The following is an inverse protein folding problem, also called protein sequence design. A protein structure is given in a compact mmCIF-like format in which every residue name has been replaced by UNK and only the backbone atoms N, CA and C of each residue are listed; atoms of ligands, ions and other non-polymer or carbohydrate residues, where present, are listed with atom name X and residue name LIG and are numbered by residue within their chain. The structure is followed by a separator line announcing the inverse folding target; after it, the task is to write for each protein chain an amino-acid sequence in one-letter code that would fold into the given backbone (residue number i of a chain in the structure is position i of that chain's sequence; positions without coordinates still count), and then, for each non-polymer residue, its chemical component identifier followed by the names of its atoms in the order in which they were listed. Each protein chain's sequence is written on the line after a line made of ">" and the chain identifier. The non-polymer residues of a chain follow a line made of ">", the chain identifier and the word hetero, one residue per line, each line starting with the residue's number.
data_IF_882824175273
#
_entry.id   IF_882824175273
#
_cell.length_a   1.000
_cell.length_b   1.000
_cell.length_c   1.000
_cell.angle_alpha   90.00
_cell.angle_beta   90.00
_cell.angle_gamma   90.00
#
_symmetry.space_group_name_H-M   'P 1'
#
loop_
_entity.id
_entity.type
_entity.pdbx_description
1 polymer ?
#
# COMPACT_ATOMS: atom_id res chain seq x y z
N UNK A 1 19.84 -2.64 -18.08
CA UNK A 1 18.38 -1.43 -17.51
C UNK A 1 17.96 -2.34 -15.93
N UNK A 2 18.36 -1.92 -14.65
CA UNK A 2 17.52 -2.07 -13.59
C UNK A 2 15.69 -2.49 -14.37
N UNK A 3 16.31 -3.61 -12.99
CA UNK A 3 14.45 -4.11 -13.55
C UNK A 3 13.83 -3.00 -12.57
N UNK A 4 12.38 -2.43 -12.85
CA UNK A 4 11.73 -1.22 -11.83
C UNK A 4 11.16 -1.90 -10.92
N UNK A 5 11.07 -1.43 -10.52
CA UNK A 5 10.51 -1.89 -8.79
C UNK A 5 9.17 -1.69 -8.81
N UNK A 6 7.97 -2.87 -7.89
CA UNK A 6 6.66 -2.92 -8.32
C UNK A 6 5.72 -2.51 -7.48
N UNK A 7 4.71 -1.31 -7.40
CA UNK A 7 4.23 -0.73 -6.59
C UNK A 7 2.71 -1.33 -6.64
N UNK A 8 2.14 -1.57 -5.42
CA UNK A 8 0.54 -1.87 -5.43
C UNK A 8 -0.05 -1.02 -5.00
N UNK A 9 -1.46 -0.37 -5.33
CA UNK A 9 -1.87 0.44 -4.84
C UNK A 9 -3.10 0.32 -4.25
N UNK A 10 -3.38 0.09 -3.02
CA UNK A 10 -5.19 -0.28 -2.17
C UNK A 10 -5.12 0.73 -1.81
N UNK A 11 -6.28 0.90 -2.60
CA UNK A 11 -7.01 2.58 -2.02
C UNK A 11 -8.53 2.78 -3.20
N UNK A 12 -9.47 2.62 -2.51
CA UNK A 12 -11.05 2.70 -2.78
C UNK A 12 -11.56 3.55 -3.83
N UNK A 13 -10.65 5.39 -3.41
CA UNK A 13 -11.07 6.41 -4.02
C UNK A 13 -10.50 6.68 -5.94
N UNK A 14 -11.16 6.47 -6.35
CA UNK A 14 -11.07 6.30 -7.76
C UNK A 14 -10.03 7.37 -8.16
N UNK A 15 -9.55 8.60 -7.66
CA UNK A 15 -9.03 9.56 -8.24
C UNK A 15 -7.99 9.86 -7.88
N UNK A 16 -7.99 9.05 -6.77
CA UNK A 16 -6.57 9.39 -5.42
C UNK A 16 -5.55 7.84 -6.13
N UNK A 17 -6.25 6.69 -6.35
CA UNK A 17 -5.52 5.33 -7.31
C UNK A 17 -5.17 5.57 -8.51
N UNK A 18 -6.43 6.76 -9.35
CA UNK A 18 -5.28 7.37 -10.75
C UNK A 18 -4.19 8.34 -10.33
N UNK A 19 -4.39 8.87 -9.25
CA UNK A 19 -3.26 9.89 -8.78
C UNK A 19 -2.12 9.30 -8.79
N UNK A 20 -1.84 8.31 -8.09
CA UNK A 20 -0.67 7.78 -7.40
C UNK A 20 -0.24 7.13 -8.17
N UNK A 21 -1.40 5.89 -9.19
CA UNK A 21 -0.48 5.12 -10.05
C UNK A 21 0.07 6.06 -11.55
N UNK A 22 -0.67 7.22 -11.84
CA UNK A 22 0.21 8.25 -13.08
C UNK A 22 1.50 8.26 -12.27
N UNK A 23 1.95 9.24 -11.15
CA UNK A 23 2.81 9.62 -10.78
C UNK A 23 3.78 8.72 -10.73
N UNK A 24 3.65 7.70 -9.88
CA UNK A 24 4.39 6.21 -9.76
C UNK A 24 5.12 5.89 -11.21
N UNK A 25 4.26 5.76 -12.35
CA UNK A 25 4.51 4.99 -13.22
C UNK A 25 5.41 6.41 -14.41
N UNK A 26 5.23 7.75 -14.00
CA UNK A 26 5.94 8.88 -14.08
C UNK A 26 7.71 8.40 -13.57
N UNK A 27 7.45 7.68 -12.12
CA UNK A 27 9.07 7.22 -12.02
C UNK A 27 9.73 6.21 -12.20
N UNK A 28 8.64 5.74 -13.10
CA UNK A 28 9.16 4.45 -13.80
C UNK A 28 9.02 3.07 -13.10
N UNK A 29 8.16 3.19 -11.56
CA UNK A 29 7.61 1.99 -11.30
C UNK A 29 6.87 1.36 -12.36
N UNK A 30 6.61 -0.09 -11.71
CA UNK A 30 5.43 -0.90 -12.50
C UNK A 30 4.80 -0.87 -11.46
N UNK A 31 3.21 -0.67 -11.85
CA UNK A 31 2.22 -0.30 -10.55
C UNK A 31 0.96 -1.19 -11.22
N UNK A 32 0.40 -1.82 -9.70
CA UNK A 32 -1.18 -2.51 -10.49
C UNK A 32 -1.41 -1.53 -9.16
N UNK A 33 -3.14 -1.84 -9.22
CA UNK A 33 -4.18 -0.58 -8.35
C UNK A 33 -5.22 -1.82 -7.89
N UNK A 34 -6.37 -1.76 -6.99
CA UNK A 34 -7.01 -2.71 -6.25
C UNK A 34 -7.86 -1.67 -5.55
N UNK A 35 -9.00 -2.02 -5.69
CA UNK A 35 -9.99 -0.89 -4.97
C UNK A 35 -10.66 -1.30 -3.37
N UNK A 36 -10.33 -2.65 -3.08
CA UNK A 36 -10.30 -2.94 -1.81
C UNK A 36 -9.50 -4.17 -0.97
N UNK A 37 -9.46 -4.50 -0.38
CA UNK A 37 -8.49 -5.79 0.25
C UNK A 37 -9.01 -6.90 -0.46
N UNK A 38 -9.97 -7.29 -0.74
CA UNK A 38 -10.10 -8.54 -1.41
C UNK A 38 -9.46 -8.30 -2.40
N UNK A 39 -9.60 -7.47 -3.86
CA UNK A 39 -9.14 -7.60 -4.89
C UNK A 39 -7.54 -7.30 -4.66
N UNK A 40 -7.27 -6.47 -3.21
CA UNK A 40 -5.82 -6.37 -3.40
C UNK A 40 -5.05 -7.61 -2.86
N UNK A 41 -5.61 -8.33 -2.21
CA UNK A 41 -5.22 -10.16 -1.49
C UNK A 41 -4.76 -10.59 -3.21
N UNK A 42 -6.01 -10.62 -3.78
CA UNK A 42 -5.69 -11.28 -5.40
C UNK A 42 -4.50 -10.82 -6.19
N UNK A 43 -4.71 -9.15 -6.38
CA UNK A 43 -3.28 -8.44 -7.12
C UNK A 43 -1.78 -8.33 -6.44
N UNK A 44 -1.63 -8.43 -5.22
CA UNK A 44 -0.58 -8.78 -4.91
C UNK A 44 0.20 -10.19 -4.69
N UNK A 45 -1.35 -11.23 -4.50
CA UNK A 45 -0.44 -12.36 -4.91
C UNK A 45 0.02 -13.11 -6.25
N UNK A 46 -0.53 -12.32 -7.38
CA UNK A 46 -0.13 -12.27 -8.42
C UNK A 46 0.92 -11.93 -8.86
N UNK A 47 1.04 -10.21 -8.43
CA UNK A 47 2.34 -9.58 -9.07
C UNK A 47 3.26 -9.44 -8.24
N UNK A 48 3.02 -9.93 -6.83
CA UNK A 48 4.23 -10.19 -5.93
C UNK A 48 4.98 -8.78 -6.32
N UNK A 49 4.23 -7.71 -5.55
CA UNK A 49 5.03 -6.00 -5.59
C UNK A 49 6.08 -5.76 -4.44
N UNK A 50 6.85 -5.16 -4.68
CA UNK A 50 8.03 -4.82 -3.94
C UNK A 50 7.92 -3.67 -2.41
N UNK A 51 6.63 -3.63 -2.97
CA UNK A 51 5.80 -2.46 -1.61
C UNK A 51 4.43 -1.99 -2.04
N UNK A 52 3.75 -1.93 -0.91
CA UNK A 52 2.27 -2.11 -1.12
C UNK A 52 2.18 -0.49 -0.77
N UNK A 53 1.23 -0.03 -1.18
CA UNK A 53 0.32 1.48 -0.34
C UNK A 53 -1.04 0.93 -0.22
N UNK A 54 -1.33 0.75 0.96
CA UNK A 54 -2.09 0.30 1.64
C UNK A 54 -3.49 1.77 2.31
N UNK A 55 -4.56 1.45 1.64
CA UNK A 55 -5.42 2.15 2.51
C UNK A 55 -6.41 1.45 3.91
N UNK A 56 -6.69 2.08 4.93
CA UNK A 56 -7.20 1.07 5.49
C UNK A 56 -8.83 1.16 5.57
N UNK A 57 -9.75 2.19 5.45
CA UNK A 57 -10.77 2.47 5.32
C UNK A 57 -11.21 2.08 3.89
N UNK A 58 -11.47 0.91 3.72
CA UNK A 58 -12.26 0.46 2.15
C UNK A 58 -13.54 -0.18 2.48
N UNK A 59 -14.50 -0.34 1.36
CA UNK A 59 -15.50 -1.56 1.23
C UNK A 59 -14.77 -2.90 1.27
N UNK A 60 -15.84 -3.98 1.30
CA UNK A 60 -15.99 -5.16 1.19
C UNK A 60 -14.64 -5.64 2.18
N UNK A 61 -13.17 -5.57 2.23
CA UNK A 61 -12.41 -5.72 3.37
C UNK A 61 -11.58 -4.74 3.17
N UNK A 62 -11.42 -4.56 4.53
CA UNK A 62 -10.20 -2.86 4.53
C UNK A 62 -9.22 -3.22 4.66
N UNK A 63 -8.19 -2.57 4.89
CA UNK A 63 -6.64 -2.72 4.70
C UNK A 63 -6.14 -3.27 5.94
N UNK A 64 -6.37 -3.53 6.76
CA UNK A 64 -6.22 -4.25 8.59
C UNK A 64 -6.08 -5.49 8.30
N UNK A 65 -7.75 -6.58 7.81
CA UNK A 65 -8.30 -7.32 7.01
C UNK A 65 -7.23 -7.88 6.32
N UNK A 66 -6.53 -7.31 5.06
CA UNK A 66 -5.96 -7.58 4.14
C UNK A 66 -4.55 -7.68 4.51
N UNK A 67 -3.99 -6.94 5.40
CA UNK A 67 -2.76 -7.36 5.90
C UNK A 67 -2.38 -8.21 6.42
N UNK A 68 -3.87 -8.55 8.03
CA UNK A 68 -3.49 -9.83 8.30
C UNK A 68 -3.38 -11.13 7.62
N UNK A 69 -4.53 -11.08 6.06
CA UNK A 69 -4.73 -12.71 5.57
C UNK A 69 -3.05 -12.24 4.79
N UNK A 70 -2.57 -11.45 4.34
CA UNK A 70 -1.29 -11.28 3.61
C UNK A 70 -0.31 -11.81 4.51
N UNK A 71 -0.06 -11.21 5.29
CA UNK A 71 1.00 -11.93 6.66
C UNK A 71 0.51 -13.19 6.94
N UNK A 72 -0.10 -14.50 6.93
CA UNK A 72 -0.19 -15.10 7.10
C UNK A 72 0.30 -16.32 5.81
N UNK A 73 0.42 -15.72 4.77
CA UNK A 73 0.62 -16.53 3.29
C UNK A 73 2.04 -16.42 3.46
N UNK A 74 2.68 -17.18 2.84
CA UNK A 74 4.44 -17.42 2.53
C UNK A 74 4.57 -16.19 1.57
N UNK A 75 3.73 -16.00 0.83
CA UNK A 75 3.91 -14.81 -0.41
C UNK A 75 3.99 -13.48 0.05
N UNK A 76 3.38 -13.32 1.32
CA UNK A 76 3.28 -11.68 1.64
C UNK A 76 3.50 -11.55 3.03
N UNK A 77 4.24 -12.70 3.83
CA UNK A 77 4.99 -12.55 4.97
C UNK A 77 5.78 -11.66 4.91
N UNK A 78 7.03 -10.79 4.22
CA UNK A 78 7.77 -10.34 4.75
C UNK A 78 7.33 -8.99 3.34
N UNK A 79 6.79 -8.47 2.34
CA UNK A 79 6.16 -7.51 1.87
C UNK A 79 6.67 -6.00 2.61
N UNK A 80 7.14 -5.26 2.05
CA UNK A 80 6.72 -3.90 2.64
C UNK A 80 5.29 -3.53 2.20
N UNK A 81 5.14 -2.73 3.21
CA UNK A 81 3.76 -1.74 3.33
C UNK A 81 3.90 -0.54 3.95
N UNK A 82 3.42 0.40 3.43
CA UNK A 82 3.10 1.42 3.53
C UNK A 82 1.83 1.58 4.28
N UNK A 83 1.10 2.23 5.02
CA UNK A 83 -0.52 2.30 5.22
C UNK A 83 -0.27 4.22 4.65
N UNK A 84 -0.97 4.24 4.06
CA UNK A 84 -1.68 5.80 3.67
C UNK A 84 -3.35 6.11 3.60
N UNK A 85 -3.67 6.36 5.27
CA UNK A 85 -5.25 6.64 5.17
C UNK A 85 -5.34 7.78 5.38
N UNK A 86 -6.56 8.16 6.09
CA UNK A 86 -6.91 9.06 6.70
C UNK A 86 -7.21 9.22 8.25
N UNK A 87 -6.93 8.18 8.65
CA UNK A 87 -6.95 7.43 10.34
C UNK A 87 -5.77 7.87 11.21
N UNK A 88 -6.38 8.57 11.98
CA UNK A 88 -4.59 9.05 12.60
C UNK A 88 -4.51 7.73 13.25
N UNK A 89 -3.20 7.64 13.42
CA UNK A 89 -1.97 6.30 13.82
C UNK A 89 -3.00 6.43 15.26
N UNK A 90 -2.94 6.90 16.36
CA UNK A 90 -3.29 6.87 17.69
C UNK A 90 -5.45 5.91 17.74
N UNK A 91 -5.76 6.27 16.37
CA UNK A 91 -7.29 5.40 16.16
C UNK A 91 -6.93 4.34 15.21
N UNK A 92 -5.83 3.98 15.18
CA UNK A 92 -5.25 2.90 14.21
C UNK A 92 -5.89 1.25 14.56
N UNK A 93 -6.46 0.39 13.47
CA UNK A 93 -6.92 -0.88 14.26
C UNK A 93 -6.00 -1.47 15.37
N UNK A 94 -6.10 -2.34 16.35
CA UNK A 94 -5.31 -2.69 17.10
C UNK A 94 -4.31 -4.06 16.55
N UNK A 95 -5.21 -4.24 15.54
CA UNK A 95 -4.47 -5.59 14.77
C UNK A 95 -3.23 -5.21 13.98
N UNK A 96 -2.77 -3.92 13.83
CA UNK A 96 -1.60 -3.20 12.77
C UNK A 96 -0.37 -3.41 13.99
N UNK A 97 -0.54 -3.74 15.25
CA UNK A 97 0.61 -3.65 16.39
C UNK A 97 1.31 -5.10 16.14
N UNK A 98 0.71 -6.02 15.78
CA UNK A 98 1.27 -7.70 15.31
C UNK A 98 1.99 -8.19 14.07
N UNK A 99 1.46 -6.42 13.35
CA UNK A 99 2.44 -6.69 12.17
C UNK A 99 3.07 -5.74 11.53
N UNK A 100 4.21 -6.01 11.01
CA UNK A 100 4.91 -4.95 10.46
C UNK A 100 4.96 -4.37 9.58
N UNK A 101 4.61 -3.19 9.44
CA UNK A 101 4.47 -1.83 8.20
C UNK A 101 5.52 -1.28 8.16
N UNK A 102 6.41 -0.35 7.03
CA UNK A 102 7.18 0.34 7.38
C UNK A 102 6.86 1.65 7.48
N UNK A 103 5.95 2.36 7.63
CA UNK A 103 5.53 3.42 7.46
C UNK A 103 3.48 3.81 7.60
N UNK A 104 3.27 4.86 8.96
CA UNK A 104 2.12 4.73 8.51
C UNK A 104 1.92 6.49 8.73
N UNK A 105 1.42 6.67 7.39
CA UNK A 105 0.85 8.10 6.94
C UNK A 105 -0.15 8.56 6.75
N UNK A 106 -0.57 9.49 7.18
CA UNK A 106 -1.92 9.97 7.24
C UNK A 106 -2.14 11.35 6.20
N UNK A 107 -2.98 10.75 4.68
CA UNK A 107 -2.99 11.64 4.23
C UNK A 107 -3.31 13.06 3.98
N UNK A 108 -3.89 13.44 5.11
CA UNK A 108 -4.05 15.13 5.30
C UNK A 108 -2.65 15.87 5.54
N UNK A 109 -2.00 14.87 5.79
CA UNK A 109 -0.30 15.07 6.29
C UNK A 109 1.03 15.43 5.30
N UNK A 110 0.89 15.18 4.32
CA UNK A 110 1.61 14.45 3.23
C UNK A 110 1.21 14.94 1.65
N UNK A 111 2.01 15.38 0.68
CA UNK A 111 1.94 15.66 -0.45
C UNK A 111 1.70 14.47 -0.86
N UNK A 112 1.69 13.82 -2.07
CA UNK A 112 1.57 13.07 -3.25
C UNK A 112 3.27 12.48 -3.75
N UNK A 113 3.81 14.10 -3.40
CA UNK A 113 5.43 13.76 -3.49
C UNK A 113 6.16 13.46 -2.30
N UNK A 114 5.74 13.65 -1.59
CA UNK A 114 6.34 13.26 -0.49
C UNK A 114 6.17 12.19 0.01
N UNK A 115 5.16 11.44 -0.40
CA UNK A 115 4.82 9.96 -0.37
C UNK A 115 6.42 9.06 -1.01
N UNK A 116 5.77 9.64 -2.15
CA UNK A 116 6.74 8.68 -3.38
C UNK A 116 8.00 8.91 -2.89
N UNK A 117 8.91 9.68 -2.25
CA UNK A 117 10.30 9.94 -1.30
C UNK A 117 10.36 8.90 -0.31
N UNK A 118 9.10 8.96 0.30
CA UNK A 118 8.87 8.07 1.11
C UNK A 118 8.97 6.81 0.72
N UNK A 119 8.48 6.26 -0.19
CA UNK A 119 8.31 4.88 -1.10
C UNK A 119 9.88 4.71 -1.29
N UNK A 120 10.93 5.43 -2.38
CA UNK A 120 12.55 5.60 -2.01
C UNK A 120 12.74 5.33 -0.86
N UNK A 121 12.62 5.60 0.48
CA UNK A 121 13.53 5.61 1.85
C UNK A 121 13.31 4.06 2.03
N UNK A 122 11.74 3.58 1.99
CA UNK A 122 11.64 2.22 2.24
C UNK A 122 12.40 1.43 1.55
N UNK A 123 12.68 1.15 0.26
CA UNK A 123 12.82 0.76 -1.26
C UNK A 123 14.69 0.69 -0.89
N UNK A 124 15.48 1.75 -0.32
CA UNK A 124 16.80 1.74 0.22
C UNK A 124 17.23 2.36 -1.44
#
# INVERSE_FOLDING_TARGET
>A
MPIPFKVAVIEDSPDLQYLYRLKLEREGFEVVTASNGKEGLEVVQKFQPDIILLDLLMPVMGGAEMLTRMRAQPWGSDTRVIILTNISKDEAPQALRFFSVDRYIVKAHHTPAQVINIIYEVLG
#
